data_IF_580061528164
#
_entry.id   IF_580061528164
#
_cell.length_a   1.000
_cell.length_b   1.000
_cell.length_c   1.000
_cell.angle_alpha   90.00
_cell.angle_beta   90.00
_cell.angle_gamma   90.00
#
_symmetry.space_group_name_H-M   'P 1'
#
loop_
_entity.id
_entity.type
_entity.pdbx_description
1 polymer ?
#
# COMPACT_ATOMS: atom_id res chain seq x y z
N UNK A 1 -11.62 20.28 6.93
CA UNK A 1 -11.02 19.56 6.16
C UNK A 1 -11.81 18.13 6.27
N UNK A 2 -12.23 17.95 4.60
CA UNK A 2 -13.25 16.55 4.75
C UNK A 2 -12.40 15.22 4.69
N UNK A 3 -13.13 14.97 5.62
CA UNK A 3 -12.10 13.50 6.40
C UNK A 3 -13.16 12.14 5.06
N UNK A 4 -13.86 12.33 4.45
CA UNK A 4 -13.73 11.48 3.64
C UNK A 4 -12.82 11.10 1.85
N UNK A 5 -12.08 12.18 1.95
CA UNK A 5 -10.74 12.70 1.20
C UNK A 5 -9.70 11.59 1.11
N UNK A 6 -9.49 10.75 2.53
CA UNK A 6 -8.36 10.34 3.00
C UNK A 6 -7.73 9.14 2.37
N UNK A 7 -6.82 8.69 1.84
CA UNK A 7 -6.96 7.15 1.94
C UNK A 7 -5.01 6.84 2.49
N UNK A 8 -5.34 5.99 3.12
CA UNK A 8 -4.26 5.90 4.00
C UNK A 8 -3.50 4.43 2.93
N UNK A 9 -1.90 4.48 3.52
CA UNK A 9 -1.21 3.33 2.05
C UNK A 9 0.25 3.12 3.08
N UNK A 10 0.77 2.01 2.96
CA UNK A 10 2.09 1.70 3.15
C UNK A 10 2.70 2.11 2.41
N UNK A 11 3.95 2.09 2.12
CA UNK A 11 5.53 2.56 1.02
C UNK A 11 5.66 1.39 0.25
N UNK A 12 6.19 0.23 0.94
CA UNK A 12 7.19 -0.73 0.55
C UNK A 12 6.44 -1.95 0.16
N UNK A 13 6.16 -2.14 -1.34
CA UNK A 13 5.50 -3.24 -1.92
C UNK A 13 3.88 -2.39 -2.13
N UNK A 14 3.56 -1.23 -1.91
CA UNK A 14 2.61 -0.72 -2.73
C UNK A 14 2.67 0.46 -2.86
N UNK A 15 3.49 1.50 -2.68
CA UNK A 15 3.88 2.68 -3.65
C UNK A 15 5.54 2.55 -4.48
N UNK A 16 6.19 1.82 -3.15
CA UNK A 16 8.21 1.61 -3.88
C UNK A 16 7.93 0.00 -4.49
N UNK A 17 8.83 -0.46 -4.96
CA UNK A 17 9.54 -1.33 -5.36
C UNK A 17 10.90 -1.87 -4.43
N UNK A 18 9.93 -1.96 -3.03
CA UNK A 18 11.49 -2.16 -2.45
C UNK A 18 12.24 -3.32 -2.20
N UNK A 19 11.36 -4.72 -2.54
CA UNK A 19 11.91 -5.87 -2.51
C UNK A 19 12.70 -5.94 -3.80
N UNK A 20 12.77 -5.43 -4.53
CA UNK A 20 13.44 -5.39 -5.74
C UNK A 20 14.84 -4.48 -5.59
N UNK A 21 14.58 -3.62 -5.10
CA UNK A 21 15.66 -2.39 -4.55
C UNK A 21 16.73 -2.97 -3.55
N UNK A 22 15.64 -3.64 -2.44
CA UNK A 22 17.01 -4.06 -1.37
C UNK A 22 17.32 -5.24 -2.04
N UNK A 23 16.84 -6.13 -3.04
CA UNK A 23 17.99 -7.49 -3.51
C UNK A 23 19.00 -6.96 -4.80
N UNK A 24 18.73 -5.76 -5.01
CA UNK A 24 20.27 -5.03 -5.75
C UNK A 24 20.74 -4.34 -5.14
N UNK A 25 20.38 -3.85 -4.09
CA UNK A 25 21.71 -3.58 -2.96
C UNK A 25 21.87 -4.48 -2.24
N UNK A 26 21.80 -5.45 -2.31
CA UNK A 26 22.22 -6.97 -1.69
C UNK A 26 23.28 -7.24 -2.43
N UNK A 27 23.31 -7.08 -3.93
CA UNK A 27 23.94 -7.60 -4.86
C UNK A 27 25.15 -6.51 -5.04
N UNK A 28 24.94 -5.59 -5.00
CA UNK A 28 25.91 -4.23 -5.18
C UNK A 28 26.87 -4.59 -3.89
N UNK A 29 26.26 -5.74 -2.61
CA UNK A 29 27.58 -5.22 -1.10
C UNK A 29 27.71 -6.69 -1.29
N UNK A 30 27.82 -7.40 -2.62
CA UNK A 30 28.69 -8.32 -2.43
C UNK A 30 27.88 -9.71 -2.64
N UNK A 31 26.53 -9.84 -1.60
CA UNK A 31 25.80 -10.92 -1.69
C UNK A 31 25.22 -12.02 -3.14
N UNK A 32 24.92 -13.15 -3.21
CA UNK A 32 24.73 -13.62 -4.00
C UNK A 32 23.56 -14.08 -4.18
N UNK A 33 22.43 -13.90 -5.04
CA UNK A 33 21.17 -14.42 -5.12
C UNK A 33 20.94 -16.02 -5.09
N UNK A 34 19.88 -16.92 -4.70
CA UNK A 34 19.93 -17.94 -5.32
C UNK A 34 19.08 -18.28 -6.68
N UNK A 35 18.93 -19.16 -7.35
CA UNK A 35 18.03 -19.45 -8.40
C UNK A 35 16.65 -19.49 -8.13
N UNK A 36 15.83 -18.59 -8.67
CA UNK A 36 14.11 -18.60 -8.85
C UNK A 36 14.26 -17.65 -7.64
N UNK A 37 15.22 -16.68 -7.24
CA UNK A 37 15.46 -15.46 -5.34
C UNK A 37 13.87 -14.90 -5.93
N UNK A 38 13.41 -15.00 -7.09
CA UNK A 38 12.33 -13.98 -7.01
C UNK A 38 10.57 -14.46 -6.72
N UNK A 39 10.86 -16.06 -6.66
CA UNK A 39 9.46 -16.63 -6.39
C UNK A 39 9.63 -17.00 -4.46
N UNK A 40 11.25 -16.55 -3.95
CA UNK A 40 11.01 -16.62 -2.71
C UNK A 40 10.40 -15.88 -1.47
N UNK A 41 9.47 -16.00 -0.52
CA UNK A 41 8.89 -15.34 0.17
C UNK A 41 9.57 -14.71 1.03
N UNK A 42 10.54 -15.33 2.11
CA UNK A 42 11.36 -14.57 2.68
C UNK A 42 12.18 -14.37 2.36
N UNK A 43 13.29 -12.81 2.59
CA UNK A 43 14.23 -12.53 2.17
C UNK A 43 15.39 -13.16 2.46
N UNK A 44 15.19 -13.57 3.49
CA UNK A 44 16.76 -14.53 3.69
C UNK A 44 17.13 -15.73 2.95
N UNK A 45 15.88 -15.96 2.23
CA UNK A 45 16.05 -17.22 1.47
C UNK A 45 16.16 -16.69 0.05
N UNK A 46 16.48 -15.73 -0.51
CA UNK A 46 16.80 -15.36 -1.34
C UNK A 46 18.47 -15.35 -1.94
N UNK A 47 18.91 -15.35 -0.73
CA UNK A 47 20.65 -15.11 -0.89
C UNK A 47 21.20 -16.29 -0.24
N UNK A 48 22.42 -16.39 -0.64
CA UNK A 48 23.53 -17.34 -0.56
C UNK A 48 23.98 -17.56 0.96
N UNK A 49 23.76 -18.37 1.47
CA UNK A 49 24.34 -18.60 2.75
C UNK A 49 23.96 -17.30 3.96
N UNK A 50 22.68 -16.67 3.32
CA UNK A 50 22.56 -14.94 4.49
C UNK A 50 21.41 -15.59 5.17
N UNK A 51 21.60 -15.86 6.70
CA UNK A 51 21.09 -16.14 7.83
C UNK A 51 19.52 -15.05 8.10
N UNK A 52 18.37 -15.96 8.59
CA UNK A 52 17.19 -14.85 9.04
C UNK A 52 17.79 -13.38 9.73
N UNK A 53 19.09 -13.86 10.46
CA UNK A 53 19.02 -12.75 11.78
C UNK A 53 19.85 -11.33 11.47
N UNK A 54 20.87 -11.90 9.70
CA UNK A 54 21.95 -10.85 9.11
C UNK A 54 21.02 -10.44 8.27
N UNK A 55 19.95 -10.94 7.85
CA UNK A 55 18.67 -10.52 6.39
C UNK A 55 17.95 -9.68 7.19
N UNK A 56 17.46 -9.50 8.96
CA UNK A 56 17.17 -8.18 8.92
C UNK A 56 18.25 -6.83 9.25
N UNK A 57 19.42 -7.83 10.11
CA UNK A 57 20.65 -6.11 9.66
C UNK A 57 20.46 -5.73 8.76
N UNK A 58 20.83 -6.25 7.49
CA UNK A 58 21.17 -5.75 6.44
C UNK A 58 19.70 -4.89 6.00
N UNK A 59 18.22 -5.51 6.19
CA UNK A 59 16.93 -4.82 5.71
C UNK A 59 16.83 -3.08 6.64
N UNK A 60 17.88 -3.35 7.78
CA UNK A 60 17.29 -2.29 8.98
C UNK A 60 18.72 -1.18 7.88
N UNK A 61 20.37 -1.47 7.65
CA UNK A 61 20.97 -0.71 7.11
C UNK A 61 20.36 -0.39 5.63
N UNK A 62 19.99 -0.78 4.66
CA UNK A 62 19.33 -0.31 3.61
C UNK A 62 18.55 0.61 3.92
N UNK A 63 17.41 0.08 4.75
CA UNK A 63 16.32 1.37 5.64
C UNK A 63 16.84 3.05 5.66
N UNK A 64 18.10 2.25 6.18
CA UNK A 64 18.82 3.82 6.73
C UNK A 64 19.79 4.51 6.19
N UNK A 65 20.06 3.54 4.75
CA UNK A 65 20.89 4.40 4.08
C UNK A 65 20.56 5.37 2.71
N UNK A 66 21.43 5.73 2.39
CA UNK A 66 21.24 6.73 1.27
C UNK A 66 19.57 5.95 0.15
N UNK A 67 20.05 5.05 -0.11
CA UNK A 67 18.88 4.14 -1.37
C UNK A 67 17.55 4.74 -1.09
N UNK A 68 17.40 4.82 0.03
CA UNK A 68 15.95 5.19 0.44
C UNK A 68 14.95 6.42 -0.22
N UNK A 69 15.99 6.76 -0.72
CA UNK A 69 15.91 8.36 -1.33
C UNK A 69 15.60 8.12 -3.13
N UNK A 70 15.91 6.95 -3.34
CA UNK A 70 16.19 6.78 -4.79
C UNK A 70 15.12 5.74 -5.44
N UNK A 71 14.18 4.91 -4.26
CA UNK A 71 13.13 3.49 -4.60
C UNK A 71 12.54 4.51 -5.53
N UNK A 72 12.21 3.23 -6.60
CA UNK A 72 11.52 3.23 -7.92
C UNK A 72 9.70 3.37 -7.25
N UNK A 73 9.25 3.70 -7.88
CA UNK A 73 7.63 3.77 -7.74
C UNK A 73 7.35 2.15 -8.04
N UNK A 74 6.75 1.73 -7.60
CA UNK A 74 5.52 0.54 -7.90
C UNK A 74 4.83 0.30 -8.89
N UNK A 75 5.27 -0.56 -10.46
CA UNK A 75 4.44 -0.30 -11.20
C UNK A 75 4.03 1.23 -11.71
N UNK A 76 2.31 1.45 -11.57
CA UNK A 76 1.56 1.93 -12.64
C UNK A 76 1.00 3.36 -11.18
N UNK A 77 1.92 3.17 -9.68
CA UNK A 77 1.80 4.10 -8.61
C UNK A 77 1.64 5.64 -8.99
N UNK A 78 2.65 5.81 -9.50
CA UNK A 78 2.79 7.63 -10.05
C UNK A 78 1.30 7.67 -10.93
N UNK A 79 0.82 6.95 -12.03
CA UNK A 79 -0.23 7.57 -12.60
C UNK A 79 -1.44 7.67 -11.68
N UNK A 80 -1.78 6.56 -10.70
CA UNK A 80 -3.08 6.51 -10.72
C UNK A 80 -3.23 7.01 -9.33
N UNK A 81 -2.17 7.58 -8.29
CA UNK A 81 -1.88 8.56 -7.14
C UNK A 81 -2.25 10.01 -7.23
N UNK A 82 -1.89 10.09 -8.47
CA UNK A 82 -1.70 11.51 -9.16
C UNK A 82 -3.44 12.14 -9.51
N UNK A 83 -3.68 10.67 -10.74
CA UNK A 83 -5.75 10.84 -10.62
C UNK A 83 -6.17 11.31 -9.39
N UNK A 84 -5.95 10.08 -8.55
CA UNK A 84 -7.16 10.11 -7.14
C UNK A 84 -7.02 11.55 -6.69
N UNK A 85 -5.35 11.96 -6.50
CA UNK A 85 -5.22 13.48 -5.69
C UNK A 85 -5.69 14.30 -7.16
N UNK A 86 -5.13 14.55 -8.21
CA UNK A 86 -5.47 16.22 -8.56
C UNK A 86 -7.32 16.14 -9.32
N UNK A 87 -7.60 14.17 -9.84
CA UNK A 87 -9.01 14.05 -10.33
C UNK A 87 -10.40 14.18 -9.27
N UNK A 88 -9.87 13.49 -8.09
CA UNK A 88 -10.83 13.36 -7.22
C UNK A 88 -10.51 13.37 -5.48
N UNK A 89 -9.69 14.76 -5.90
CA UNK A 89 -9.26 15.79 -4.47
C UNK A 89 -8.94 14.51 -3.34
N UNK A 90 -8.32 13.07 -3.18
CA UNK A 90 -7.82 12.53 -2.52
C UNK A 90 -6.58 12.81 -1.94
N UNK A 91 -6.23 12.42 -0.35
CA UNK A 91 -5.03 13.20 -0.15
C UNK A 91 -4.69 12.11 0.42
N UNK A 92 -3.38 11.76 0.75
CA UNK A 92 -2.93 10.49 1.11
C UNK A 92 -2.07 10.31 2.68
N UNK A 93 -2.46 9.60 3.73
CA UNK A 93 -1.66 9.32 5.09
C UNK A 93 -0.87 8.08 4.69
N UNK A 94 0.70 8.31 4.77
CA UNK A 94 1.69 7.42 4.75
C UNK A 94 1.85 6.37 6.08
N UNK A 95 1.37 5.40 6.36
CA UNK A 95 1.71 4.53 7.37
C UNK A 95 3.26 3.59 7.02
N UNK A 96 3.95 3.48 7.22
CA UNK A 96 5.15 2.72 7.26
C UNK A 96 5.95 2.37 8.06
N UNK A 97 6.60 1.39 7.86
CA UNK A 97 7.85 0.51 8.91
C UNK A 97 9.04 0.52 8.53
N UNK A 98 9.45 1.72 8.25
CA UNK A 98 11.07 2.07 8.31
C UNK A 98 11.81 2.28 9.17
N UNK A 99 12.42 2.91 10.01
CA UNK A 99 13.35 2.73 10.86
C UNK A 99 13.01 4.23 12.25
N UNK A 100 13.34 4.24 12.73
CA UNK A 100 13.22 5.54 13.95
C UNK A 100 13.82 6.67 14.01
N UNK A 101 15.36 5.90 12.67
CA UNK A 101 16.30 7.18 12.07
C UNK A 101 15.56 8.53 11.13
N UNK A 102 15.63 9.30 12.31
CA UNK A 102 15.06 10.68 11.54
C UNK A 102 15.43 10.97 10.18
N UNK A 103 16.70 10.90 9.66
CA UNK A 103 17.80 11.04 8.49
C UNK A 103 16.88 9.80 7.00
N UNK A 104 16.81 8.75 7.61
CA UNK A 104 16.21 7.83 7.05
C UNK A 104 14.08 8.06 6.96
N UNK A 105 13.94 8.92 7.66
CA UNK A 105 12.30 9.20 7.54
C UNK A 105 12.53 10.57 6.53
N UNK A 106 13.35 11.10 6.94
CA UNK A 106 13.31 12.92 5.62
C UNK A 106 13.77 11.94 4.28
N UNK A 107 14.86 11.20 3.84
CA UNK A 107 15.16 10.39 2.82
C UNK A 107 14.05 9.69 2.13
N UNK A 108 12.99 9.36 2.85
CA UNK A 108 12.01 8.53 2.49
C UNK A 108 11.09 9.83 2.02
N UNK A 109 10.59 10.20 3.02
CA UNK A 109 9.50 11.54 2.71
C UNK A 109 9.97 12.24 1.68
N UNK A 110 11.13 12.69 1.13
CA UNK A 110 11.83 13.01 -0.08
C UNK A 110 11.73 12.41 -1.40
N UNK A 111 11.80 10.74 -1.25
CA UNK A 111 11.86 10.50 -2.50
C UNK A 111 10.12 10.61 -2.65
N UNK A 112 9.11 10.05 -1.66
CA UNK A 112 7.78 10.10 -2.18
C UNK A 112 7.39 11.60 -2.68
N UNK A 113 7.92 12.46 -1.97
CA UNK A 113 7.62 13.83 -2.41
C UNK A 113 7.88 13.95 -4.20
N UNK A 114 9.00 13.79 -4.44
CA UNK A 114 9.92 13.38 -5.64
C UNK A 114 8.74 12.63 -6.36
N UNK A 115 8.56 11.51 -6.12
CA UNK A 115 7.90 10.54 -7.31
C UNK A 115 6.42 10.77 -7.53
N UNK A 116 5.25 10.97 -6.41
CA UNK A 116 3.92 11.91 -6.39
C UNK A 116 3.87 13.34 -5.84
N UNK A 117 4.76 14.12 -5.80
CA UNK A 117 4.47 15.78 -5.75
C UNK A 117 4.50 16.06 -4.08
N UNK A 118 4.01 17.16 -4.11
CA UNK A 118 4.70 17.96 -2.80
C UNK A 118 2.86 18.16 -1.89
N UNK A 119 1.79 17.47 -2.58
CA UNK A 119 0.21 18.09 -1.76
C UNK A 119 -0.17 16.74 -1.97
N UNK A 120 0.13 15.38 -2.65
CA UNK A 120 -0.23 14.49 -2.39
C UNK A 120 -0.71 13.80 -1.27
N UNK A 121 0.67 13.58 -0.60
CA UNK A 121 0.49 13.42 0.83
C UNK A 121 0.86 13.98 2.23
N UNK A 122 -0.60 14.25 3.04
CA UNK A 122 -0.72 14.81 3.93
C UNK A 122 0.25 14.64 5.40
N UNK A 123 -0.06 13.12 5.25
CA UNK A 123 0.91 13.01 7.26
C UNK A 123 1.56 11.62 6.55
N UNK A 124 3.03 11.45 7.22
CA UNK A 124 3.98 10.64 6.73
C UNK A 124 3.98 10.33 8.21
N UNK A 125 3.88 9.03 8.55
CA UNK A 125 3.87 8.37 9.89
C UNK A 125 4.89 7.12 9.76
N UNK A 126 6.07 6.93 10.38
CA UNK A 126 7.07 6.38 10.16
C UNK A 126 7.03 5.30 11.68
N UNK A 127 6.95 4.20 11.59
CA UNK A 127 7.29 3.25 12.69
C UNK A 127 8.64 2.86 12.54
N UNK A 128 9.17 1.93 13.67
CA UNK A 128 10.51 1.02 13.41
C UNK A 128 10.29 0.20 12.76
N UNK A 129 11.71 0.03 11.98
CA UNK A 129 11.49 -1.38 11.43
C UNK A 129 10.90 -2.87 11.08
N UNK A 130 9.72 -3.39 10.70
CA UNK A 130 9.18 -4.37 11.11
C UNK A 130 7.95 -4.00 11.85
N UNK A 131 7.80 -2.98 12.80
CA UNK A 131 6.73 -2.43 13.34
C UNK A 131 5.51 -3.01 12.97
N UNK A 132 4.34 -3.45 13.92
CA UNK A 132 3.87 -3.57 13.08
C UNK A 132 2.19 -2.18 13.66
N UNK A 133 1.50 -2.09 12.68
CA UNK A 133 0.64 -1.02 11.90
C UNK A 133 -0.64 -0.49 13.32
N UNK A 134 -0.85 -2.06 14.42
CA UNK A 134 -2.43 -2.00 14.92
C UNK A 134 -2.65 -0.63 15.60
N UNK A 135 -1.70 -0.16 16.23
CA UNK A 135 -1.78 1.20 17.49
C UNK A 135 -2.35 2.51 16.21
N UNK A 136 -1.22 2.86 15.49
CA UNK A 136 -1.85 4.13 14.50
C UNK A 136 -2.58 3.67 13.74
N UNK A 137 -3.30 2.38 13.42
CA UNK A 137 -4.27 2.47 12.69
C UNK A 137 -5.97 2.44 13.32
N UNK A 138 -5.21 2.32 14.63
CA UNK A 138 -6.82 3.01 15.69
C UNK A 138 -7.39 4.08 16.21
N UNK A 139 -6.17 5.37 15.59
CA UNK A 139 -6.92 6.15 15.00
C UNK A 139 -7.48 6.66 14.22
N UNK A 140 -7.86 5.91 12.84
CA UNK A 140 -8.86 5.77 12.21
C UNK A 140 -10.12 4.83 12.50
N UNK A 141 -10.17 4.58 13.32
CA UNK A 141 -11.07 2.91 13.83
C UNK A 141 -13.00 3.49 13.18
N UNK A 142 -13.34 2.97 12.56
CA UNK A 142 -14.37 3.06 11.89
C UNK A 142 -15.38 4.47 10.87
N UNK A 143 -13.51 4.37 10.57
CA UNK A 143 -13.65 5.70 9.44
C UNK A 143 -14.12 5.16 8.15
N UNK A 144 -13.99 4.40 7.64
CA UNK A 144 -14.21 3.93 6.21
C UNK A 144 -13.16 4.23 5.86
N UNK A 145 -12.52 4.38 5.74
CA UNK A 145 -11.21 5.04 4.78
C UNK A 145 -11.10 3.94 3.99
N UNK A 146 -10.05 4.13 2.79
CA UNK A 146 -9.30 2.75 2.33
C UNK A 146 -8.26 2.74 3.04
N UNK A 147 -7.42 1.43 3.18
CA UNK A 147 -6.68 1.24 3.55
C UNK A 147 -5.63 0.49 2.77
N UNK A 148 -4.84 0.92 2.11
CA UNK A 148 -3.79 0.33 1.15
C UNK A 148 -2.64 -0.08 1.77
N UNK A 149 -2.33 -2.23 1.56
CA UNK A 149 -1.33 -2.87 2.07
C UNK A 149 -0.68 -3.64 1.61
N UNK A 150 0.52 -4.10 1.65
CA UNK A 150 0.92 -5.70 0.92
C UNK A 150 1.13 -6.85 2.21
N UNK A 151 1.06 -6.33 3.59
CA UNK A 151 0.70 -7.45 4.52
C UNK A 151 -0.37 -8.00 4.58
N UNK A 152 -0.28 -9.23 4.22
CA UNK A 152 -2.01 -10.01 4.55
C UNK A 152 -2.36 -9.32 6.44
N UNK A 153 -1.57 -9.42 7.64
CA UNK A 153 -1.69 -9.17 8.65
C UNK A 153 -2.34 -7.68 8.78
N UNK A 154 -1.73 -6.91 7.96
CA UNK A 154 -1.87 -5.35 8.36
C UNK A 154 -3.24 -5.29 7.80
N UNK A 155 -3.72 -5.44 6.47
CA UNK A 155 -4.97 -5.48 6.05
C UNK A 155 -6.11 -6.05 6.14
N UNK A 156 -5.39 -7.04 7.64
CA UNK A 156 -6.95 -8.01 8.06
C UNK A 156 -6.97 -6.86 9.43
N UNK A 157 -6.02 -6.45 10.17
CA UNK A 157 -6.40 -5.18 11.48
C UNK A 157 -7.01 -3.96 10.90
N UNK A 158 -7.04 -3.86 9.35
CA UNK A 158 -7.31 -2.56 9.02
C UNK A 158 -8.76 -2.75 8.82
N UNK A 159 -9.12 -4.43 8.34
CA UNK A 159 -10.88 -4.69 8.04
C UNK A 159 -11.63 -4.38 9.87
N UNK A 160 -10.55 -5.60 10.96
CA UNK A 160 -11.40 -5.28 12.19
C UNK A 160 -11.27 -4.13 12.62
N UNK A 161 -10.19 -2.88 12.29
CA UNK A 161 -10.59 -2.06 12.97
C UNK A 161 -11.59 -0.78 11.87
N UNK A 162 -12.67 -1.73 11.10
CA UNK A 162 -13.67 -0.82 9.92
C UNK A 162 -13.43 0.24 8.94
N UNK A 163 -11.68 -0.33 8.67
CA UNK A 163 -11.38 0.95 7.08
C UNK A 163 -11.86 -0.80 6.30
N UNK A 164 -11.63 0.17 4.84
CA UNK A 164 -12.08 -0.87 3.58
C UNK A 164 -10.44 -0.91 3.53
N UNK A 165 -10.11 -2.17 3.39
CA UNK A 165 -8.60 -2.76 3.46
C UNK A 165 -8.19 -3.54 1.92
N UNK A 166 -7.47 -2.93 1.06
CA UNK A 166 -6.79 -3.37 0.19
C UNK A 166 -5.64 -4.20 -0.34
N UNK A 167 -5.70 -5.46 -0.33
CA UNK A 167 -4.51 -5.69 -0.06
C UNK A 167 -3.48 -6.02 -1.78
N UNK A 168 -2.05 -4.97 -2.15
CA UNK A 168 -1.53 -5.54 -3.19
C UNK A 168 -1.22 -6.48 -3.13
N UNK A 169 -1.12 -7.42 -4.21
CA UNK A 169 -0.48 -8.96 -4.64
C UNK A 169 0.74 -8.67 -4.82
N UNK A 170 1.55 -9.68 -4.05
CA UNK A 170 2.56 -9.99 -4.51
C UNK A 170 3.01 -11.88 -3.96
N UNK A 171 4.06 -11.95 -4.61
CA UNK A 171 4.58 -13.43 -4.66
C UNK A 171 4.39 -13.85 -3.04
N UNK A 172 4.54 -12.94 -2.12
CA UNK A 172 4.92 -13.30 -0.75
C UNK A 172 3.30 -13.44 -0.22
N UNK A 173 2.28 -12.78 -0.96
CA UNK A 173 1.00 -12.90 -0.23
C UNK A 173 0.00 -13.87 -1.15
N UNK A 174 0.25 -14.27 -2.42
CA UNK A 174 -0.35 -15.94 -2.97
C UNK A 174 -1.19 -16.97 -2.43
N UNK A 175 -0.68 -16.78 -1.34
CA UNK A 175 -1.84 -17.81 -0.78
C UNK A 175 -2.77 -17.07 0.42
N UNK A 176 -2.79 -16.25 0.89
CA UNK A 176 -3.74 -15.05 1.34
C UNK A 176 -5.23 -15.56 1.22
N UNK A 177 -6.28 -16.28 2.11
CA UNK A 177 -7.32 -16.65 1.82
C UNK A 177 -8.73 -15.38 2.91
N UNK A 178 -7.96 -14.60 3.23
CA UNK A 178 -8.94 -13.76 4.27
C UNK A 178 -9.32 -12.73 3.16
N UNK A 179 -10.23 -11.42 3.97
CA UNK A 179 -11.41 -10.96 3.76
C UNK A 179 -10.77 -9.49 2.81
N UNK A 180 -9.81 -9.27 2.81
CA UNK A 180 -9.25 -8.00 2.07
C UNK A 180 -9.58 -8.13 0.68
N UNK A 181 -9.52 -7.12 -0.03
CA UNK A 181 -9.82 -7.08 -1.42
C UNK A 181 -8.76 -7.15 -1.67
N UNK A 182 -8.22 -8.17 -2.95
CA UNK A 182 -6.72 -8.35 -3.51
C UNK A 182 -6.59 -7.68 -4.91
N UNK A 183 -5.80 -7.05 -5.05
CA UNK A 183 -5.50 -6.17 -6.45
C UNK A 183 -3.95 -5.93 -7.00
N UNK A 184 -3.84 -6.21 -8.41
CA UNK A 184 -2.47 -6.80 -8.86
C UNK A 184 -1.66 -5.46 -8.78
N UNK A 185 -2.04 -3.85 -9.38
CA UNK A 185 -2.09 -2.74 -9.50
C UNK A 185 -2.80 -2.09 -9.15
N UNK A 186 -2.34 -0.19 -9.33
CA UNK A 186 -2.79 0.94 -9.19
C UNK A 186 -3.68 1.32 -9.51
N UNK A 187 -4.07 0.76 -11.03
CA UNK A 187 -5.32 0.96 -11.90
C UNK A 187 -6.36 -0.22 -11.23
N UNK A 188 -6.07 -1.09 -10.79
CA UNK A 188 -7.10 -1.82 -9.68
C UNK A 188 -7.98 -0.94 -8.50
N UNK A 189 -7.07 -0.50 -7.95
CA UNK A 189 -6.82 -0.01 -6.55
C UNK A 189 -7.92 1.72 -7.25
N UNK A 190 -7.56 2.41 -8.31
CA UNK A 190 -7.93 3.66 -8.56
C UNK A 190 -9.54 3.34 -9.22
N UNK A 191 -9.95 2.27 -9.95
CA UNK A 191 -11.35 1.37 -10.32
C UNK A 191 -12.17 1.15 -9.10
N UNK A 192 -11.58 0.95 -7.93
CA UNK A 192 -12.47 0.14 -6.44
C UNK A 192 -13.22 1.56 -5.90
N UNK A 193 -12.23 2.39 -5.80
CA UNK A 193 -11.91 3.80 -5.09
C UNK A 193 -13.38 4.83 -5.89
N UNK A 194 -13.14 4.91 -7.16
CA UNK A 194 -13.97 5.93 -8.20
C UNK A 194 -15.09 4.85 -8.15
N UNK A 195 -15.45 3.80 -8.24
CA UNK A 195 -16.78 3.03 -8.15
C UNK A 195 -17.40 3.19 -6.77
N UNK A 196 -16.75 3.74 -5.45
CA UNK A 196 -17.24 3.72 -4.06
C UNK A 196 -17.39 5.27 -4.34
N UNK A 197 -16.70 5.66 -5.23
CA UNK A 197 -17.15 7.40 -5.01
C UNK A 197 -18.12 7.88 -5.71
N UNK A 198 -18.57 7.07 -6.97
CA UNK A 198 -19.79 7.60 -8.13
C UNK A 198 -21.06 6.87 -7.17
N UNK A 199 -20.62 5.68 -6.77
CA UNK A 199 -22.09 5.25 -6.02
C UNK A 199 -22.45 6.58 -4.34
N UNK A 200 -21.32 6.69 -3.74
CA UNK A 200 -21.96 7.92 -3.28
C UNK A 200 -22.51 9.35 -3.20
N UNK A 201 -22.17 9.31 -4.59
CA UNK A 201 -22.97 10.90 -5.51
C UNK A 201 -23.89 10.22 -6.10
N UNK A 202 -24.15 9.41 -6.48
CA UNK A 202 -25.83 8.49 -6.95
C UNK A 202 -26.61 8.41 -5.53
N UNK A 203 -26.12 8.32 -4.78
CA UNK A 203 -27.22 8.30 -3.85
C UNK A 203 -27.16 9.46 -2.83
N UNK A 204 -26.81 10.58 -2.98
CA UNK A 204 -26.85 11.69 -2.57
C UNK A 204 -27.62 12.43 -3.37
N UNK A 205 -27.42 12.28 -4.74
CA UNK A 205 -28.52 12.67 -5.74
C UNK A 205 -30.04 11.88 -5.77
N UNK A 206 -30.19 11.17 -5.39
CA UNK A 206 -31.10 10.27 -5.23
C UNK A 206 -32.22 10.46 -4.05
N UNK A 207 -31.51 10.84 -3.04
CA UNK A 207 -32.21 10.23 -1.83
C UNK A 207 -32.65 11.78 -0.65
N UNK A 208 -31.77 12.97 -1.28
CA UNK A 208 -31.97 14.07 -0.69
C UNK A 208 -31.39 13.63 1.01
N UNK A 209 -31.36 12.60 1.25
CA UNK A 209 -31.64 11.76 2.88
C UNK A 209 -29.93 11.19 2.78
N UNK A 210 -29.49 11.63 3.95
CA UNK A 210 -27.84 10.88 3.92
C UNK A 210 -28.15 9.44 4.73
N UNK A 211 -29.03 9.01 4.88
CA UNK A 211 -29.15 7.34 5.41
C UNK A 211 -29.23 6.47 4.44
N UNK A 212 -28.88 6.16 3.25
CA UNK A 212 -28.29 5.33 2.19
C UNK A 212 -27.10 4.81 1.65
N UNK A 213 -25.87 5.59 2.70
CA UNK A 213 -24.44 5.11 2.91
C UNK A 213 -24.24 3.48 2.63
N UNK A 214 -25.27 2.89 2.82
CA UNK A 214 -25.67 1.37 3.22
C UNK A 214 -25.98 0.28 2.31
N UNK A 215 -25.24 0.51 0.70
CA UNK A 215 -24.80 -0.48 -0.04
C UNK A 215 -23.56 -1.30 0.84
N UNK A 216 -23.71 -2.53 1.31
CA UNK A 216 -22.14 -3.04 2.16
C UNK A 216 -21.33 -3.06 1.37
N UNK A 217 -19.99 -2.66 1.74
CA UNK A 217 -18.44 -2.82 1.25
C UNK A 217 -18.71 -3.96 -0.25
N UNK A 218 -18.90 -5.24 0.07
CA UNK A 218 -19.08 -6.71 -0.45
C UNK A 218 -19.26 -6.36 -1.75
N UNK A 219 -21.32 -5.07 -1.84
CA UNK A 219 -21.98 -5.19 -2.76
C UNK A 219 -21.04 -4.12 -4.11
N UNK A 220 -20.07 -3.32 -3.65
CA UNK A 220 -19.22 -2.23 -4.36
C UNK A 220 -17.52 -3.23 -4.76
N UNK A 221 -17.60 -4.32 -3.71
CA UNK A 221 -16.50 -5.37 -4.67
C UNK A 221 -17.27 -6.38 -5.64
N UNK A 222 -18.38 -6.69 -4.92
CA UNK A 222 -18.86 -7.50 -6.54
C UNK A 222 -19.26 -7.27 -7.58
N UNK A 223 -19.73 -5.79 -7.86
CA UNK A 223 -19.71 -5.08 -9.14
C UNK A 223 -18.45 -4.53 -9.87
N UNK A 224 -17.19 -4.37 -9.10
CA UNK A 224 -16.31 -4.01 -9.53
C UNK A 224 -15.34 -6.13 -10.23
N UNK A 225 -15.60 -6.62 -9.72
CA UNK A 225 -14.87 -8.30 -10.03
C UNK A 225 -16.00 -8.54 -10.98
N UNK A 226 -17.11 -8.15 -10.89
CA UNK A 226 -18.06 -8.51 -12.60
C UNK A 226 -17.97 -7.63 -13.56
N UNK A 227 -17.37 -6.54 -13.57
CA UNK A 227 -17.06 -5.90 -14.55
C UNK A 227 -15.45 -6.42 -15.26
N UNK A 228 -14.22 -6.78 -13.96
CA UNK A 228 -13.62 -7.26 -14.37
C UNK A 228 -13.49 -8.51 -15.11
N UNK A 229 -14.23 -9.45 -14.60
CA UNK A 229 -14.76 -10.86 -15.64
C UNK A 229 -15.25 -10.42 -17.00
N UNK A 230 -16.05 -9.12 -17.37
CA UNK A 230 -16.79 -8.83 -18.77
C UNK A 230 -15.24 -8.05 -19.42
N UNK A 231 -14.06 -7.76 -18.79
CA UNK A 231 -13.38 -7.19 -19.54
C UNK A 231 -12.39 -8.23 -19.77
N UNK A 232 -12.20 -9.37 -19.52
CA UNK A 232 -10.81 -10.07 -19.14
C UNK A 232 -11.66 -11.42 -20.42
N UNK A 233 -12.89 -10.89 -21.08
CA UNK A 233 -13.60 -11.96 -21.98
C UNK A 233 -13.35 -11.25 -23.35
N UNK A 234 -12.86 -10.21 -23.91
CA UNK A 234 -12.60 -9.87 -24.93
C UNK A 234 -10.81 -9.44 -25.06
#
# INVERSE_FOLDING_TARGET
MNKDKVILVDADGVLLDWERTFTQWMVDHGYETVKDHELKYKVYEKFVDVPKSQSNVMARYFNESAAVAYMPPLRDAIKYVKKLHEEHGYVFHLITSLSSDEHAQALRTKNIRNLFGNTAFEKFIYLDTGADKDKVLEAYKDSEMFWVEDKPANAEVGLELGLRSILMTHTHNLSYEGKAERVWNWGEIYRIIDNASRLKNLNHLWTGDDNLSDKPWQTILEEVRDERIANEGK
#
